data_IF_821685869808
#
_entry.id   IF_821685869808
#
_cell.length_a   1.000
_cell.length_b   1.000
_cell.length_c   1.000
_cell.angle_alpha   90.00
_cell.angle_beta   90.00
_cell.angle_gamma   90.00
#
_symmetry.space_group_name_H-M   'P 1'
#
loop_
_entity.id
_entity.type
_entity.pdbx_description
1 polymer ?
#
# COMPACT_ATOMS: atom_id res chain seq x y z
N UNK A 1 -55.19 10.07 68.21
CA UNK A 1 -56.24 9.86 67.31
C UNK A 1 -55.88 10.44 65.85
N UNK A 2 -55.53 9.59 64.77
CA UNK A 2 -55.46 9.57 63.49
C UNK A 2 -55.01 8.56 62.83
N UNK A 3 -55.77 7.91 62.23
CA UNK A 3 -55.67 6.35 61.27
C UNK A 3 -55.47 7.07 59.46
N UNK A 4 -54.38 5.91 59.24
CA UNK A 4 -54.09 6.11 58.24
C UNK A 4 -53.47 4.91 57.48
N UNK A 5 -54.43 4.04 56.35
CA UNK A 5 -53.94 3.26 56.00
C UNK A 5 -52.52 2.66 55.26
N UNK A 6 -52.57 1.44 55.40
CA UNK A 6 -51.69 0.60 54.76
C UNK A 6 -52.39 0.55 53.02
N UNK A 7 -51.31 0.99 51.81
CA UNK A 7 -51.81 0.35 50.69
C UNK A 7 -50.49 -0.55 50.07
N UNK A 8 -51.20 -1.66 49.93
CA UNK A 8 -49.64 -3.16 49.41
C UNK A 8 -50.24 -2.11 47.92
N UNK A 9 -49.05 -2.33 47.40
CA UNK A 9 -48.47 -2.45 45.90
C UNK A 9 -47.94 -3.73 45.51
N UNK A 10 -48.20 -4.78 45.16
CA UNK A 10 -48.03 -5.67 44.29
C UNK A 10 -46.96 -5.71 43.49
N UNK A 11 -45.82 -5.96 43.37
CA UNK A 11 -44.79 -6.15 42.27
C UNK A 11 -44.97 -7.00 40.99
N UNK A 12 -45.40 -7.22 39.82
CA UNK A 12 -45.60 -8.38 38.97
C UNK A 12 -44.69 -8.44 38.59
N UNK A 13 -43.23 -9.43 39.16
CA UNK A 13 -41.46 -9.80 38.36
C UNK A 13 -42.28 -10.32 36.84
N UNK A 14 -41.80 -9.81 35.83
CA UNK A 14 -41.67 -10.62 34.69
C UNK A 14 -40.86 -11.09 34.24
N UNK A 15 -40.33 -12.23 34.00
CA UNK A 15 -39.28 -13.20 34.04
C UNK A 15 -38.79 -12.91 32.10
N UNK A 16 -37.98 -11.99 31.88
CA UNK A 16 -37.29 -12.33 30.57
C UNK A 16 -36.80 -13.68 30.49
N UNK A 17 -37.24 -14.13 29.21
CA UNK A 17 -36.72 -15.46 29.11
C UNK A 17 -35.47 -15.09 27.78
N UNK A 18 -34.33 -15.22 27.94
CA UNK A 18 -33.26 -14.86 27.34
C UNK A 18 -32.80 -16.21 26.53
N UNK A 19 -33.43 -15.60 25.06
CA UNK A 19 -33.11 -16.68 24.34
C UNK A 19 -31.60 -16.82 24.14
N UNK A 20 -31.25 -18.48 23.60
CA UNK A 20 -29.62 -18.36 23.82
C UNK A 20 -29.45 -17.84 22.42
N UNK A 21 -27.91 -16.79 22.15
CA UNK A 21 -27.54 -16.31 21.12
C UNK A 21 -27.37 -17.52 20.10
N UNK A 22 -27.45 -17.26 18.67
CA UNK A 22 -27.05 -18.52 17.53
C UNK A 22 -25.44 -18.99 17.85
N UNK A 23 -24.84 -19.37 17.47
CA UNK A 23 -22.98 -19.96 17.61
C UNK A 23 -22.92 -18.68 16.19
N UNK A 24 -21.56 -18.06 16.36
CA UNK A 24 -21.51 -17.50 14.85
C UNK A 24 -21.47 -18.23 14.34
N UNK A 25 -21.70 -17.76 12.44
CA UNK A 25 -21.61 -18.34 11.33
C UNK A 25 -20.23 -18.72 10.79
N UNK A 26 -18.92 -19.51 11.39
CA UNK A 26 -17.67 -19.64 10.84
C UNK A 26 -17.70 -19.99 9.46
N UNK A 27 -17.55 -19.05 8.79
CA UNK A 27 -16.76 -19.22 7.41
C UNK A 27 -15.62 -20.16 7.35
N UNK A 28 -15.92 -21.38 7.48
CA UNK A 28 -14.88 -22.54 7.00
C UNK A 28 -14.74 -22.13 5.25
N UNK A 29 -13.33 -21.79 5.50
CA UNK A 29 -12.97 -21.66 3.75
C UNK A 29 -12.70 -22.99 3.39
N UNK A 30 -13.12 -23.49 2.34
CA UNK A 30 -13.11 -24.58 1.93
C UNK A 30 -11.48 -24.61 1.59
N UNK A 31 -11.02 -25.97 2.00
CA UNK A 31 -9.90 -26.62 1.82
C UNK A 31 -9.49 -26.34 -0.05
N UNK A 32 -8.88 -25.70 -0.37
CA UNK A 32 -8.83 -25.58 -1.60
C UNK A 32 -7.44 -26.12 -1.69
N UNK A 33 -6.80 -27.34 -2.62
CA UNK A 33 -5.72 -28.12 -2.61
C UNK A 33 -4.57 -27.30 -2.63
N UNK A 34 -3.79 -27.59 -1.46
CA UNK A 34 -2.66 -26.75 -1.18
C UNK A 34 -1.60 -27.52 -2.13
N UNK A 35 -1.64 -27.06 -3.35
CA UNK A 35 -0.10 -27.32 -4.59
C UNK A 35 0.79 -26.87 -3.53
N UNK A 36 1.80 -27.94 -3.33
CA UNK A 36 2.77 -27.85 -2.84
C UNK A 36 3.56 -26.63 -2.75
N UNK A 37 4.16 -25.68 -2.26
CA UNK A 37 4.74 -25.01 -2.48
C UNK A 37 6.61 -25.06 -2.26
N UNK A 38 7.84 -25.06 -3.12
CA UNK A 38 8.96 -24.72 -2.72
C UNK A 38 9.46 -23.69 -3.22
N UNK A 39 10.83 -23.39 -1.53
CA UNK A 39 11.42 -22.19 -1.49
C UNK A 39 12.45 -21.99 -2.83
N UNK A 40 12.45 -21.59 -3.53
CA UNK A 40 12.84 -20.80 -4.71
C UNK A 40 14.07 -20.01 -4.50
N UNK A 41 13.95 -19.54 -3.93
CA UNK A 41 14.89 -17.97 -2.99
C UNK A 41 14.27 -17.64 -1.74
N UNK A 42 15.70 -17.16 -0.99
CA UNK A 42 15.11 -16.54 0.40
C UNK A 42 16.33 -15.64 0.61
N UNK A 43 15.50 -14.87 2.02
CA UNK A 43 16.54 -13.88 2.67
C UNK A 43 15.97 -13.26 3.51
N UNK A 44 17.09 -13.94 4.82
CA UNK A 44 17.02 -13.70 6.24
C UNK A 44 18.17 -12.90 6.84
N UNK A 45 18.81 -11.69 5.76
CA UNK A 45 19.40 -10.67 6.26
C UNK A 45 20.76 -11.22 7.30
N UNK A 46 21.27 -12.31 7.10
CA UNK A 46 22.63 -12.88 7.95
C UNK A 46 23.70 -12.20 7.44
N UNK A 47 23.34 -12.08 5.93
CA UNK A 47 24.35 -10.84 5.26
C UNK A 47 24.41 -10.08 5.38
N UNK A 48 25.52 -9.20 6.25
CA UNK A 48 25.49 -7.43 5.82
C UNK A 48 25.05 -6.50 4.53
N UNK A 49 24.23 -6.19 4.70
CA UNK A 49 23.70 -5.63 3.42
C UNK A 49 24.90 -4.18 3.29
N UNK A 50 25.01 -3.99 1.82
CA UNK A 50 25.73 -2.74 1.41
C UNK A 50 25.12 -1.63 1.09
N UNK A 51 24.15 -1.33 0.85
CA UNK A 51 23.56 -0.41 -0.22
C UNK A 51 23.32 0.49 0.66
N UNK A 52 23.82 1.43 1.94
CA UNK A 52 24.32 2.47 2.63
C UNK A 52 25.28 3.22 2.16
N UNK A 53 26.48 2.06 1.70
CA UNK A 53 27.44 2.12 1.24
C UNK A 53 27.68 2.89 -0.26
N UNK A 54 26.19 2.31 -1.11
CA UNK A 54 26.66 2.44 -2.44
C UNK A 54 26.48 4.06 -2.58
N UNK A 55 26.84 4.65 -3.95
CA UNK A 55 27.10 5.90 -3.87
C UNK A 55 26.10 6.27 -4.71
N UNK A 56 25.57 7.97 -4.43
CA UNK A 56 23.97 8.13 -4.91
C UNK A 56 24.35 8.84 -6.38
N UNK A 57 23.49 8.23 -7.33
CA UNK A 57 23.53 8.79 -9.31
C UNK A 57 22.27 9.84 -8.85
N UNK A 58 22.65 10.77 -9.35
CA UNK A 58 21.81 11.83 -9.91
C UNK A 58 20.91 11.38 -11.23
N UNK A 59 19.49 10.87 -10.79
CA UNK A 59 18.70 10.75 -11.99
C UNK A 59 18.31 12.10 -12.66
N UNK A 60 19.14 11.42 -14.82
CA UNK A 60 19.12 12.51 -15.48
C UNK A 60 17.30 13.29 -15.56
N UNK A 61 16.38 12.07 -15.11
CA UNK A 61 15.27 12.46 -14.91
C UNK A 61 14.41 12.91 -16.66
N UNK A 62 14.71 11.88 -17.38
CA UNK A 62 14.68 11.75 -18.91
C UNK A 62 14.13 10.78 -19.30
N UNK A 63 13.30 10.49 -20.10
CA UNK A 63 12.74 9.43 -21.21
C UNK A 63 13.83 7.94 -21.41
N UNK A 64 14.91 8.63 -21.07
CA UNK A 64 16.26 7.28 -20.93
C UNK A 64 16.92 6.89 -19.79
N UNK A 65 16.16 7.74 -19.25
CA UNK A 65 17.01 7.21 -17.65
C UNK A 65 16.79 5.95 -17.14
N UNK A 66 17.53 5.08 -16.82
CA UNK A 66 16.69 3.62 -16.77
C UNK A 66 16.07 3.25 -15.22
N UNK A 67 15.80 4.57 -14.67
CA UNK A 67 14.39 4.74 -13.72
C UNK A 67 13.21 5.43 -14.37
N UNK A 68 12.93 5.33 -15.83
CA UNK A 68 11.93 6.06 -16.36
C UNK A 68 11.49 4.65 -16.33
N UNK A 69 9.90 4.43 -16.40
CA UNK A 69 8.65 3.76 -16.45
C UNK A 69 7.72 4.21 -17.73
N UNK A 70 7.61 5.06 -17.39
CA UNK A 70 6.34 4.94 -18.58
C UNK A 70 5.85 7.15 -18.40
N UNK A 71 4.81 7.43 -19.33
CA UNK A 71 4.38 8.81 -18.97
C UNK A 71 4.08 9.41 -17.77
N UNK A 72 4.06 8.37 -16.92
CA UNK A 72 3.39 8.80 -15.28
C UNK A 72 4.68 8.73 -14.60
N UNK A 73 5.58 8.53 -14.97
CA UNK A 73 7.23 8.36 -14.32
C UNK A 73 7.39 10.22 -13.75
N UNK A 74 8.50 10.00 -13.13
CA UNK A 74 9.04 11.87 -12.43
C UNK A 74 9.04 13.08 -13.82
N UNK A 75 9.10 12.54 -14.49
CA UNK A 75 9.12 13.33 -15.91
C UNK A 75 8.29 13.13 -17.70
N UNK A 76 7.36 11.86 -16.83
CA UNK A 76 6.26 11.72 -17.31
C UNK A 76 5.56 12.73 -18.72
N UNK A 77 5.33 12.12 -19.57
CA UNK A 77 4.71 12.72 -21.00
C UNK A 77 3.37 13.13 -20.49
N UNK A 78 2.33 12.93 -19.51
CA UNK A 78 1.55 13.39 -18.43
C UNK A 78 1.14 14.66 -17.99
N UNK A 79 2.01 14.72 -16.89
CA UNK A 79 2.70 15.77 -16.40
C UNK A 79 2.89 17.37 -17.26
N UNK A 80 3.86 17.31 -18.24
CA UNK A 80 4.16 18.11 -19.44
C UNK A 80 2.91 18.59 -20.13
N UNK A 81 2.04 17.35 -20.29
CA UNK A 81 0.49 18.21 -21.50
C UNK A 81 -0.26 18.67 -20.77
N UNK A 82 -0.44 17.69 -19.28
CA UNK A 82 -1.87 19.08 -18.66
C UNK A 82 -0.94 19.81 -17.47
N UNK A 83 0.01 20.07 -17.37
CA UNK A 83 0.93 21.40 -16.63
C UNK A 83 1.83 22.23 -17.00
N UNK A 84 2.27 21.93 -18.10
CA UNK A 84 3.27 22.74 -18.84
C UNK A 84 2.55 24.15 -18.64
N UNK A 85 3.33 25.34 -18.91
CA UNK A 85 5.11 25.48 -18.43
C UNK A 85 5.35 24.98 -16.58
N UNK A 86 4.08 25.09 -16.01
CA UNK A 86 4.30 24.77 -14.30
C UNK A 86 5.24 23.91 -14.02
N UNK A 87 5.24 22.68 -14.87
CA UNK A 87 5.74 21.57 -14.39
C UNK A 87 7.12 21.71 -14.77
N UNK A 88 7.19 21.94 -15.78
CA UNK A 88 9.07 22.25 -16.49
C UNK A 88 9.41 22.57 -15.37
N UNK A 89 9.27 24.19 -15.42
CA UNK A 89 9.78 25.28 -14.01
C UNK A 89 10.27 24.19 -12.83
N UNK A 90 8.75 23.86 -12.07
CA UNK A 90 9.12 23.27 -10.92
C UNK A 90 10.09 22.00 -10.54
N UNK A 91 9.75 21.14 -11.52
CA UNK A 91 10.68 20.12 -11.34
C UNK A 91 12.35 20.56 -11.72
N UNK A 92 12.76 21.68 -12.81
CA UNK A 92 13.70 22.46 -12.58
C UNK A 92 14.14 23.04 -11.08
N UNK A 93 13.35 22.74 -10.06
CA UNK A 93 14.04 23.64 -8.81
C UNK A 93 14.63 22.19 -8.13
N UNK A 94 14.91 21.35 -8.59
CA UNK A 94 15.07 20.24 -7.70
C UNK A 94 15.61 18.98 -8.93
N UNK A 95 16.94 18.33 -7.45
CA UNK A 95 17.23 17.20 -8.69
C UNK A 95 16.87 16.18 -7.99
N UNK A 96 16.83 14.48 -8.54
CA UNK A 96 16.34 13.15 -7.84
C UNK A 96 17.89 12.34 -7.68
N UNK A 97 18.38 12.23 -6.79
CA UNK A 97 19.15 10.90 -6.00
C UNK A 97 18.69 9.77 -5.93
N UNK A 98 19.82 8.99 -6.97
CA UNK A 98 19.10 7.36 -6.63
C UNK A 98 20.38 6.54 -6.33
N UNK A 99 20.15 5.26 -6.15
CA UNK A 99 20.56 3.83 -5.41
C UNK A 99 19.87 3.11 -5.90
N UNK A 100 20.78 1.78 -7.02
CA UNK A 100 20.20 0.60 -7.29
C UNK A 100 21.46 -0.03 -6.60
N UNK A 101 21.24 -1.10 -6.06
CA UNK A 101 22.05 -1.94 -5.09
C UNK A 101 21.42 -3.60 -5.54
N UNK A 102 21.64 -4.82 -6.12
CA UNK A 102 21.56 -5.81 -6.33
C UNK A 102 21.69 -6.80 -4.92
N UNK A 103 21.74 -7.49 -4.12
CA UNK A 103 21.34 -8.62 -2.89
C UNK A 103 20.81 -9.56 -3.10
N UNK A 104 21.31 -10.43 -1.34
CA UNK A 104 20.77 -11.34 -1.69
C UNK A 104 21.11 -12.84 -2.08
N UNK A 105 20.97 -13.73 -2.50
CA UNK A 105 21.53 -14.80 -3.36
C UNK A 105 21.10 -14.83 -4.85
N UNK A 106 22.69 -15.04 -5.67
CA UNK A 106 22.47 -14.27 -6.65
C UNK A 106 22.21 -12.82 -7.11
N UNK A 107 22.18 -11.94 -6.14
CA UNK A 107 21.48 -10.74 -6.60
C UNK A 107 19.88 -11.03 -6.80
N UNK A 108 19.21 -11.79 -6.26
CA UNK A 108 17.91 -11.76 -6.49
C UNK A 108 17.08 -10.91 -6.26
N UNK A 109 17.51 -10.51 -5.21
CA UNK A 109 16.71 -8.87 -4.90
C UNK A 109 17.57 -7.51 -5.16
N UNK A 110 16.84 -6.42 -5.42
CA UNK A 110 17.00 -5.37 -5.97
C UNK A 110 16.79 -4.22 -4.92
N UNK A 111 17.55 -3.44 -4.24
CA UNK A 111 16.82 -2.09 -2.84
C UNK A 111 17.21 -0.98 -4.54
N UNK A 112 16.11 -0.37 -4.59
CA UNK A 112 15.55 0.78 -5.17
C UNK A 112 15.78 2.25 -4.03
N UNK A 113 16.40 3.13 -3.76
CA UNK A 113 16.33 4.48 -3.03
C UNK A 113 16.33 5.26 -3.89
N UNK A 114 15.79 6.11 -3.60
CA UNK A 114 16.10 7.64 -4.09
C UNK A 114 15.64 8.68 -2.78
N UNK A 115 16.28 9.97 -3.13
CA UNK A 115 15.78 10.80 -2.75
C UNK A 115 15.69 12.36 -2.99
N UNK A 116 15.39 13.27 -3.00
CA UNK A 116 15.12 14.75 -3.48
C UNK A 116 16.76 15.57 -2.84
N UNK A 117 17.26 16.61 -3.76
CA UNK A 117 17.86 17.34 -3.58
C UNK A 117 17.01 18.68 -4.36
N UNK A 118 16.90 19.83 -3.01
CA UNK A 118 16.07 20.71 -3.15
C UNK A 118 15.98 22.06 -3.42
N UNK A 119 17.54 21.79 -3.33
CA UNK A 119 18.02 23.08 -3.00
C UNK A 119 19.22 23.36 -4.64
N UNK A 120 19.62 22.11 -4.90
CA UNK A 120 20.15 22.03 -6.02
C UNK A 120 22.10 21.96 -5.69
N UNK A 121 22.65 21.58 -4.43
CA UNK A 121 24.17 21.54 -3.91
C UNK A 121 24.64 20.52 -4.15
N UNK A 122 23.44 19.34 -5.25
CA UNK A 122 24.60 18.13 -5.83
C UNK A 122 24.43 17.01 -4.85
N UNK A 123 23.85 17.16 -3.45
CA UNK A 123 23.65 15.99 -2.77
C UNK A 123 21.82 15.66 -2.41
N UNK A 124 21.39 14.81 -2.03
CA UNK A 124 20.26 14.24 -1.58
C UNK A 124 20.13 14.97 0.08
N UNK A 125 19.13 15.86 0.51
CA UNK A 125 18.94 16.58 1.73
C UNK A 125 18.70 15.42 2.50
N UNK A 126 17.89 14.23 2.20
CA UNK A 126 18.06 13.10 3.28
C UNK A 126 18.77 11.77 3.10
N UNK A 127 18.83 11.06 3.99
CA UNK A 127 19.43 9.94 4.01
C UNK A 127 19.30 8.72 4.11
N UNK A 128 18.05 8.49 3.20
CA UNK A 128 17.12 7.08 3.19
C UNK A 128 17.91 6.11 3.01
N UNK A 129 17.44 4.45 3.95
CA UNK A 129 18.81 3.94 3.75
C UNK A 129 18.19 2.44 3.64
N UNK A 130 19.03 1.07 3.34
CA UNK A 130 18.16 -0.20 3.80
C UNK A 130 19.81 -0.98 4.51
N UNK A 131 19.76 -0.95 5.42
CA UNK A 131 20.72 -1.46 6.48
C UNK A 131 20.07 -2.88 7.21
N UNK A 132 21.26 -3.87 7.62
CA UNK A 132 20.72 -4.90 8.58
C UNK A 132 21.20 -3.80 9.75
N UNK A 133 20.13 -4.98 10.69
CA UNK A 133 19.82 -4.15 12.01
C UNK A 133 19.76 -5.87 12.76
N UNK A 134 20.08 -5.69 14.69
CA UNK A 134 19.82 -6.80 15.14
C UNK A 134 18.66 -6.26 16.12
N UNK A 135 17.74 -7.56 16.05
CA UNK A 135 16.62 -7.17 16.93
C UNK A 135 17.23 -7.41 18.27
N UNK A 136 16.45 -7.35 19.16
CA UNK A 136 16.31 -7.79 20.71
C UNK A 136 16.82 -9.18 21.33
N UNK A 137 16.13 -10.03 20.60
CA UNK A 137 15.95 -11.23 20.68
C UNK A 137 18.00 -12.20 19.81
N UNK A 138 18.63 -11.39 19.17
CA UNK A 138 19.36 -11.61 18.72
C UNK A 138 19.70 -11.75 16.80
N UNK A 139 18.33 -11.61 16.32
CA UNK A 139 18.11 -12.23 15.18
C UNK A 139 18.69 -10.98 14.55
N UNK A 140 19.53 -11.36 12.80
CA UNK A 140 19.29 -10.09 12.16
C UNK A 140 17.97 -9.79 10.81
N UNK A 141 17.94 -8.56 10.81
CA UNK A 141 17.04 -7.98 10.04
C UNK A 141 17.12 -6.97 9.24
N UNK A 142 16.34 -6.62 8.18
CA UNK A 142 16.97 -5.06 6.96
C UNK A 142 15.82 -4.04 8.14
N UNK A 143 16.40 -3.21 7.93
CA UNK A 143 15.95 -1.83 8.53
C UNK A 143 15.63 -0.84 7.22
N UNK A 144 14.67 -0.51 6.67
CA UNK A 144 14.09 0.78 6.05
C UNK A 144 14.13 1.71 6.98
N UNK A 145 14.87 2.77 6.63
CA UNK A 145 14.59 3.97 6.89
C UNK A 145 14.60 5.00 6.19
N UNK A 146 13.58 6.03 6.66
CA UNK A 146 12.91 7.00 5.47
C UNK A 146 12.92 8.23 6.63
N UNK A 147 14.10 9.09 6.73
CA UNK A 147 14.07 10.33 7.76
C UNK A 147 13.22 11.43 7.16
N UNK A 148 12.67 11.41 5.96
CA UNK A 148 11.98 12.37 5.39
C UNK A 148 10.77 11.96 3.79
N UNK A 149 9.87 12.82 4.04
CA UNK A 149 8.28 12.21 3.04
C UNK A 149 9.19 12.36 1.49
N UNK A 150 10.31 12.97 1.58
CA UNK A 150 10.48 13.54 -0.25
C UNK A 150 12.12 12.34 -0.46
N UNK A 151 11.41 10.88 0.25
CA UNK A 151 13.07 10.40 0.23
C UNK A 151 11.54 8.69 -0.28
N UNK A 152 12.26 8.08 -1.32
CA UNK A 152 11.35 6.43 -0.87
C UNK A 152 12.27 5.08 -0.73
N UNK A 153 12.13 4.17 -0.05
CA UNK A 153 13.05 3.25 -0.13
C UNK A 153 11.93 1.74 -0.53
N UNK A 154 12.55 0.95 -1.35
CA UNK A 154 11.56 -0.29 -1.59
C UNK A 154 13.12 -1.44 -1.51
N UNK A 155 12.06 -3.08 -1.97
CA UNK A 155 13.05 -3.94 -1.79
C UNK A 155 11.89 -4.59 -2.64
N UNK A 156 12.56 -4.87 -4.32
CA UNK A 156 11.80 -5.46 -5.16
C UNK A 156 13.03 -6.93 -5.43
N UNK A 157 12.02 -7.54 -6.70
CA UNK A 157 13.09 -8.94 -7.15
C UNK A 157 13.77 -8.22 -8.42
N UNK A 158 14.78 -8.58 -8.66
CA UNK A 158 15.52 -8.20 -9.38
C UNK A 158 15.50 -8.68 -10.97
N UNK A 159 14.49 -9.72 -11.02
CA UNK A 159 14.03 -10.38 -11.90
C UNK A 159 12.37 -10.26 -12.02
N UNK A 160 11.61 -10.42 -12.92
CA UNK A 160 10.33 -10.66 -12.92
C UNK A 160 9.77 -11.58 -12.41
N UNK A 161 8.32 -11.68 -11.72
CA UNK A 161 8.54 -12.79 -11.06
C UNK A 161 7.99 -14.13 -11.70
N UNK A 162 8.09 -15.72 -11.44
CA UNK A 162 7.60 -16.25 -12.49
C UNK A 162 6.10 -16.13 -12.74
N UNK A 163 5.53 -17.46 -13.76
CA UNK A 163 3.79 -16.96 -13.77
C UNK A 163 3.50 -17.29 -13.10
N UNK A 164 3.46 -18.67 -11.96
CA UNK A 164 3.59 -19.09 -10.61
C UNK A 164 3.88 -19.06 -9.67
N UNK A 165 3.61 -18.10 -8.45
CA UNK A 165 4.40 -17.83 -7.76
C UNK A 165 3.64 -17.43 -6.37
N UNK A 166 4.54 -17.87 -5.26
CA UNK A 166 4.35 -17.20 -3.84
C UNK A 166 5.48 -16.38 -3.14
N UNK A 167 4.74 -15.33 -2.59
CA UNK A 167 6.03 -14.44 -2.14
C UNK A 167 5.58 -13.71 -0.85
N UNK A 168 6.75 -14.30 0.09
CA UNK A 168 6.02 -13.94 1.60
C UNK A 168 6.90 -12.84 2.26
N UNK A 169 6.73 -12.16 3.10
CA UNK A 169 7.68 -11.35 3.49
C UNK A 169 7.09 -11.25 4.97
N UNK A 170 8.18 -11.20 6.57
CA UNK A 170 7.75 -10.95 7.97
C UNK A 170 8.13 -9.38 8.26
N UNK A 171 6.91 -9.05 8.96
CA UNK A 171 7.20 -7.46 9.74
C UNK A 171 7.47 -8.03 10.78
N UNK A 172 8.53 -7.11 11.37
CA UNK A 172 9.39 -6.90 12.59
C UNK A 172 9.27 -5.69 13.55
N UNK A 173 8.72 -4.56 12.63
CA UNK A 173 8.95 -3.19 13.48
C UNK A 173 8.31 -2.50 12.41
N UNK A 174 7.24 -1.62 12.54
CA UNK A 174 6.74 -0.29 11.96
C UNK A 174 6.48 0.97 12.39
N UNK A 175 6.66 2.04 12.03
CA UNK A 175 7.00 3.20 12.14
C UNK A 175 6.46 4.38 10.86
N UNK A 176 5.37 3.78 10.36
CA UNK A 176 5.02 4.66 9.11
C UNK A 176 3.77 5.65 9.40
N UNK A 177 3.22 5.84 10.76
CA UNK A 177 2.20 6.42 11.06
C UNK A 177 1.39 5.40 12.02
N UNK A 178 0.14 5.64 12.43
CA UNK A 178 -0.42 5.35 12.86
C UNK A 178 -0.35 5.59 14.46
N UNK A 179 -1.23 5.29 15.49
CA UNK A 179 -1.33 5.54 16.81
C UNK A 179 -0.44 4.42 17.08
N UNK A 180 0.53 5.06 18.63
CA UNK A 180 1.39 4.17 19.29
C UNK A 180 1.28 4.50 20.64
N UNK A 181 0.24 3.59 21.19
CA UNK A 181 -0.36 3.62 22.58
C UNK A 181 -1.20 4.51 22.51
N UNK A 182 -2.37 4.38 21.64
CA UNK A 182 -3.59 5.23 22.00
C UNK A 182 -3.05 6.54 21.05
N UNK A 183 -1.83 7.52 20.92
CA UNK A 183 -1.62 8.31 20.37
C UNK A 183 -1.14 8.90 18.94
N UNK A 184 -1.31 9.30 18.27
CA UNK A 184 -1.35 9.91 16.75
C UNK A 184 0.71 10.45 16.77
N UNK A 185 0.48 11.38 18.07
CA UNK A 185 2.06 12.35 18.80
C UNK A 185 1.96 11.26 19.66
N UNK A 186 3.84 10.93 19.20
CA UNK A 186 4.96 9.76 20.08
C UNK A 186 6.10 10.22 19.37
N UNK A 187 7.25 10.67 19.92
CA UNK A 187 8.49 10.33 19.95
C UNK A 187 8.58 11.76 19.22
N UNK A 188 8.03 13.18 19.52
CA UNK A 188 8.22 14.35 18.79
C UNK A 188 7.86 14.43 17.34
N UNK A 189 7.02 13.32 16.44
CA UNK A 189 6.17 13.01 15.92
C UNK A 189 4.98 13.36 15.71
N UNK A 190 4.02 13.50 14.50
CA UNK A 190 2.59 13.38 14.61
C UNK A 190 1.87 12.32 13.13
N UNK A 191 1.61 11.33 13.40
CA UNK A 191 1.44 10.67 12.59
C UNK A 191 2.75 9.77 11.77
N UNK A 192 3.71 9.45 12.30
CA UNK A 192 5.24 9.32 11.88
C UNK A 192 5.65 10.19 11.38
N UNK A 193 5.14 11.62 10.92
CA UNK A 193 6.14 12.49 11.06
C UNK A 193 6.76 13.88 11.51
N UNK A 194 8.14 13.92 11.23
CA UNK A 194 9.01 14.73 12.08
C UNK A 194 8.27 16.54 11.93
N UNK A 195 8.00 17.20 12.98
CA UNK A 195 7.25 18.10 13.46
C UNK A 195 7.87 19.20 12.48
N UNK A 196 8.95 19.16 11.76
CA UNK A 196 9.87 20.46 11.04
C UNK A 196 9.43 20.59 9.45
N UNK A 197 9.50 21.67 8.73
CA UNK A 197 9.62 21.57 7.09
C UNK A 197 7.99 21.42 6.30
N UNK A 198 8.23 22.05 5.51
CA UNK A 198 6.82 21.86 4.71
C UNK A 198 7.15 20.54 3.88
N UNK A 199 5.86 19.84 4.45
CA UNK A 199 5.77 18.07 4.15
C UNK A 199 4.86 17.92 2.80
N UNK A 200 5.06 17.72 1.43
CA UNK A 200 3.86 18.66 0.48
C UNK A 200 4.18 17.57 -0.84
N UNK A 201 3.48 17.07 -1.56
CA UNK A 201 3.13 16.50 -2.67
C UNK A 201 3.79 16.90 -4.16
N UNK A 202 4.61 18.01 -3.34
CA UNK A 202 5.24 19.14 -4.80
C UNK A 202 6.25 18.05 -5.90
N UNK A 203 6.02 17.95 -7.12
CA UNK A 203 5.35 18.66 -7.54
C UNK A 203 4.28 17.96 -8.22
N UNK A 204 4.47 16.33 -7.53
CA UNK A 204 3.26 15.49 -8.47
C UNK A 204 2.05 15.07 -8.17
N UNK A 205 1.28 15.97 -7.65
CA UNK A 205 -0.08 15.90 -8.01
C UNK A 205 -1.08 15.23 -8.77
N UNK A 206 -2.16 14.01 -8.36
CA UNK A 206 -2.98 13.48 -9.88
C UNK A 206 -3.39 14.53 -10.67
N UNK A 207 -3.55 16.00 -10.03
CA UNK A 207 -4.36 16.89 -11.20
C UNK A 207 -2.75 17.65 -12.05
N UNK A 208 -1.09 16.92 -11.65
CA UNK A 208 -0.20 17.50 -12.34
C UNK A 208 0.05 19.05 -11.43
N UNK A 209 1.15 19.98 -11.64
CA UNK A 209 1.88 20.84 -10.78
C UNK A 209 0.61 22.04 -11.07
N UNK A 210 0.52 22.84 -9.59
CA UNK A 210 -0.19 23.57 -9.29
C UNK A 210 0.40 24.64 -9.50
N UNK A 211 -0.20 25.39 -10.82
CA UNK A 211 0.80 26.91 -11.42
C UNK A 211 0.86 28.03 -10.12
N UNK A 212 2.06 28.61 -10.17
CA UNK A 212 2.04 29.73 -9.33
C UNK A 212 3.08 29.61 -7.30
N UNK A 213 2.55 27.98 -7.64
CA UNK A 213 2.68 27.60 -6.24
C UNK A 213 4.29 27.75 -5.87
N UNK A 214 5.36 27.55 -5.01
CA UNK A 214 6.18 27.21 -4.54
C UNK A 214 5.66 25.76 -3.56
N UNK A 215 7.05 25.36 -3.59
CA UNK A 215 7.08 23.60 -2.88
C UNK A 215 6.28 23.51 -1.09
N UNK A 216 6.29 24.75 -0.59
CA UNK A 216 5.84 24.87 0.73
C UNK A 216 4.13 25.60 1.02
N UNK A 217 3.55 25.87 -0.37
CA UNK A 217 2.23 26.30 -1.19
C UNK A 217 1.26 24.68 -1.69
N UNK A 218 1.97 23.81 -1.60
CA UNK A 218 1.10 22.34 -2.29
C UNK A 218 0.75 22.10 -1.07
N UNK A 219 -0.49 21.65 -1.31
CA UNK A 219 -1.03 20.51 0.04
C UNK A 219 -0.19 19.76 1.02
N UNK A 220 -0.18 19.72 2.43
CA UNK A 220 0.43 19.30 3.03
C UNK A 220 -0.06 17.72 2.83
N UNK A 221 1.16 16.35 3.19
CA UNK A 221 0.96 15.21 3.03
C UNK A 221 1.05 14.94 4.24
N UNK A 222 0.99 15.46 6.01
CA UNK A 222 1.15 15.15 6.98
C UNK A 222 0.35 14.54 7.74
N UNK A 223 -0.87 14.65 7.20
CA UNK A 223 -2.30 13.51 7.58
C UNK A 223 -2.20 12.35 6.82
N UNK A 224 -1.41 11.64 6.33
CA UNK A 224 -1.92 10.64 5.33
C UNK A 224 -0.32 9.60 5.08
N UNK A 225 0.09 9.37 5.92
CA UNK A 225 1.31 8.07 5.88
C UNK A 225 0.75 6.60 5.80
N UNK A 226 2.02 6.04 5.38
CA UNK A 226 1.79 4.42 4.64
C UNK A 226 3.10 3.98 4.39
N UNK A 227 3.24 2.68 4.09
CA UNK A 227 4.04 1.59 3.97
C UNK A 227 3.43 0.73 3.38
N UNK A 228 4.15 0.12 2.02
CA UNK A 228 3.70 -1.07 1.31
C UNK A 228 4.29 -2.31 1.62
N UNK A 229 3.35 -3.21 2.38
CA UNK A 229 4.15 -4.45 2.99
C UNK A 229 4.20 -5.04 1.80
N UNK A 230 4.03 -5.67 0.90
CA UNK A 230 3.44 -6.81 0.05
C UNK A 230 2.66 -6.19 -1.50
N UNK A 231 3.62 -5.36 -2.29
CA UNK A 231 2.53 -5.29 -3.58
C UNK A 231 3.21 -5.61 -4.48
N UNK A 232 1.78 -6.17 -5.50
CA UNK A 232 2.11 -6.43 -6.80
C UNK A 232 1.97 -5.41 -8.28
N UNK A 233 2.94 -4.89 -9.05
CA UNK A 233 3.33 -4.22 -9.92
C UNK A 233 3.40 -4.77 -10.79
N UNK A 234 2.72 -4.08 -12.37
CA UNK A 234 2.75 -4.28 -13.64
C UNK A 234 4.13 -4.28 -14.47
N UNK A 235 5.13 -3.80 -13.68
CA UNK A 235 6.35 -3.66 -14.32
C UNK A 235 7.78 -4.23 -13.39
N UNK A 236 8.49 -4.47 -13.86
CA UNK A 236 9.52 -5.15 -13.73
C UNK A 236 10.90 -4.02 -12.80
N UNK A 237 10.28 -2.39 -13.26
CA UNK A 237 10.89 -1.54 -12.89
C UNK A 237 10.68 -0.83 -11.48
N UNK A 238 10.25 -1.71 -10.27
CA UNK A 238 9.40 -0.96 -8.93
C UNK A 238 10.48 0.11 -8.05
N UNK A 239 11.13 1.28 -9.11
CA UNK A 239 12.04 2.23 -7.47
C UNK A 239 10.71 3.29 -7.14
N UNK A 240 11.56 4.28 -6.77
CA UNK A 240 10.22 5.13 -6.07
C UNK A 240 10.28 6.21 -6.78
N UNK A 241 9.17 6.56 -7.16
CA UNK A 241 8.24 7.58 -7.98
C UNK A 241 7.63 8.86 -7.29
N UNK A 242 7.09 9.49 -7.98
CA UNK A 242 6.22 10.28 -7.51
C UNK A 242 5.00 9.99 -7.78
N UNK A 243 3.79 10.40 -6.42
CA UNK A 243 2.91 9.16 -5.75
C UNK A 243 1.76 8.71 -6.54
N UNK A 244 1.37 9.13 -7.85
CA UNK A 244 0.01 9.33 -8.69
C UNK A 244 0.85 8.47 -9.95
N UNK A 245 2.10 8.02 -9.99
CA UNK A 245 2.42 7.15 -10.88
C UNK A 245 2.06 5.37 -10.96
N UNK A 246 2.84 5.06 -9.24
CA UNK A 246 2.50 4.16 -8.78
C UNK A 246 1.28 3.76 -8.95
N UNK A 247 0.38 4.72 -8.54
CA UNK A 247 -0.87 4.47 -8.35
C UNK A 247 -1.77 3.46 -9.56
N UNK A 248 -1.05 4.00 -10.28
CA UNK A 248 -1.48 3.60 -12.27
C UNK A 248 -1.11 2.39 -12.02
N UNK A 249 0.08 1.27 -11.71
CA UNK A 249 1.05 0.38 -11.70
C UNK A 249 1.06 -0.72 -10.92
N UNK A 250 -0.38 -0.61 -9.86
CA UNK A 250 -0.19 -1.68 -9.32
C UNK A 250 -1.52 -2.64 -9.36
N UNK A 251 -1.35 -3.94 -9.42
CA UNK A 251 -2.07 -5.28 -9.44
C UNK A 251 -2.71 -5.59 -8.31
N UNK A 252 -2.38 -5.56 -7.55
CA UNK A 252 -2.63 -6.24 -5.79
C UNK A 252 -1.71 -4.87 -5.13
N UNK A 253 -2.34 -4.90 -3.99
CA UNK A 253 -2.24 -4.15 -2.83
C UNK A 253 -2.51 -4.81 -1.46
N UNK A 254 -1.41 -4.98 -1.07
CA UNK A 254 -1.55 -5.14 0.78
C UNK A 254 -0.15 -4.34 1.27
N UNK A 255 -1.25 -3.15 1.92
CA UNK A 255 -0.47 -2.15 2.59
C UNK A 255 -0.74 -1.18 3.56
N UNK A 256 -0.13 -0.42 4.14
CA UNK A 256 -0.65 0.68 5.26
C UNK A 256 -1.47 1.98 5.02
N UNK A 257 -2.48 2.59 4.87
CA UNK A 257 -2.79 4.15 4.47
C UNK A 257 -3.04 4.46 6.12
N UNK A 258 -2.12 5.25 6.63
CA UNK A 258 -2.33 5.73 8.33
C UNK A 258 -3.13 7.34 8.18
N UNK A 259 -4.44 7.34 7.38
CA UNK A 259 -4.66 9.17 7.50
C UNK A 259 -6.05 9.27 8.31
N UNK A 260 -5.70 10.71 8.39
CA UNK A 260 -6.43 11.07 9.64
C UNK A 260 -6.99 12.60 8.05
N UNK A 261 -6.91 12.50 7.05
CA UNK A 261 -7.36 13.63 6.14
C UNK A 261 -9.19 13.29 6.30
N UNK A 262 -9.90 14.43 6.41
CA UNK A 262 -10.94 14.43 6.74
C UNK A 262 -11.97 13.72 5.98
N UNK A 263 -11.61 13.68 4.62
CA UNK A 263 -12.04 12.51 3.63
C UNK A 263 -12.11 11.36 4.02
N UNK A 264 -10.84 10.66 4.58
CA UNK A 264 -11.07 9.11 5.07
C UNK A 264 -11.95 8.79 6.51
N UNK A 265 -13.08 9.96 6.58
CA UNK A 265 -14.32 9.81 7.20
C UNK A 265 -15.13 8.38 6.76
N UNK A 266 -15.12 8.53 5.02
CA UNK A 266 -15.65 7.61 4.17
C UNK A 266 -14.83 6.12 4.51
N UNK A 267 -13.81 6.08 5.01
CA UNK A 267 -13.04 4.84 4.96
C UNK A 267 -13.08 4.00 5.88
N UNK A 268 -13.27 2.42 5.74
CA UNK A 268 -13.96 1.36 6.51
C UNK A 268 -12.62 0.73 7.10
N UNK A 269 -12.29 0.17 8.20
CA UNK A 269 -11.92 -1.09 8.57
C UNK A 269 -12.59 -2.11 8.88
N UNK A 270 -13.02 -3.47 8.68
CA UNK A 270 -13.30 -4.61 9.05
C UNK A 270 -12.49 -4.90 10.56
N UNK A 271 -14.05 -4.94 11.33
CA UNK A 271 -13.48 -5.49 13.09
C UNK A 271 -14.32 -7.10 12.48
N UNK A 272 -12.89 -8.22 12.38
CA UNK A 272 -13.33 -9.54 12.29
C UNK A 272 -13.91 -10.03 13.53
N UNK A 273 -14.19 -10.05 14.75
CA UNK A 273 -14.63 -10.21 15.74
C UNK A 273 -16.28 -10.26 15.86
N UNK A 274 -16.64 -9.28 15.19
CA UNK A 274 -17.97 -8.89 14.77
C UNK A 274 -18.34 -9.23 13.12
N UNK A 275 -17.41 -9.38 12.49
CA UNK A 275 -18.17 -9.29 11.10
C UNK A 275 -18.43 -8.18 10.50
N UNK A 276 -18.03 -6.47 11.07
CA UNK A 276 -18.80 -5.24 10.80
C UNK A 276 -17.30 -4.56 10.66
N UNK A 277 -17.67 -3.85 9.07
CA UNK A 277 -16.96 -2.54 9.37
C UNK A 277 -16.97 -1.60 10.38
N UNK A 278 -15.89 -0.76 10.84
CA UNK A 278 -16.02 0.33 11.37
C UNK A 278 -15.40 1.51 11.14
N UNK A 279 -16.00 2.74 11.60
CA UNK A 279 -15.18 3.61 10.54
C UNK A 279 -13.80 3.67 11.32
N UNK A 280 -12.86 4.32 10.26
CA UNK A 280 -10.89 4.42 10.03
C UNK A 280 -11.21 5.45 11.35
N UNK A 281 -11.67 6.59 11.39
CA UNK A 281 -11.86 7.29 12.73
C UNK A 281 -12.19 6.63 13.94
N UNK A 282 -12.32 5.66 14.30
CA UNK A 282 -12.51 5.10 15.56
C UNK A 282 -11.56 3.67 15.62
N UNK A 283 -10.61 3.55 14.73
CA UNK A 283 -9.49 2.52 14.62
C UNK A 283 -8.28 3.21 15.27
N UNK A 284 -6.82 2.31 15.34
CA UNK A 284 -5.69 3.34 15.68
C UNK A 284 -4.98 4.01 14.23
N UNK A 285 -6.16 3.74 13.66
CA UNK A 285 -5.14 4.10 11.97
C UNK A 285 -3.76 3.51 11.56
N UNK A 286 -3.53 1.88 12.23
CA UNK A 286 -2.79 1.34 11.96
C UNK A 286 -3.43 0.07 11.09
N UNK A 287 -4.54 0.46 9.98
CA UNK A 287 -5.03 -0.54 9.06
C UNK A 287 -4.53 -0.95 8.01
N UNK A 288 -4.95 -2.31 7.45
CA UNK A 288 -3.73 -3.32 6.58
C UNK A 288 -5.15 -3.38 5.42
N UNK A 289 -4.62 -2.53 4.38
CA UNK A 289 -5.36 -2.91 3.29
C UNK A 289 -5.28 -4.13 2.46
N UNK A 290 -6.33 -5.05 2.26
CA UNK A 290 -6.09 -6.00 1.14
C UNK A 290 -6.62 -5.63 -0.41
N UNK A 291 -6.11 -5.49 -1.22
CA UNK A 291 -7.10 -4.92 -2.19
C UNK A 291 -6.76 -5.03 -3.81
N UNK A 292 -7.42 -5.74 -5.00
CA UNK A 292 -7.61 -6.15 -6.39
C UNK A 292 -7.63 -4.99 -6.57
N UNK A 293 -6.65 -4.64 -7.37
CA UNK A 293 -7.01 -3.21 -8.44
C UNK A 293 -7.91 -3.85 -10.00
N UNK A 294 -9.03 -2.41 -9.74
CA UNK A 294 -10.19 -3.56 -10.71
C UNK A 294 -9.25 -2.79 -11.76
N UNK A 295 -9.01 -2.96 -13.33
CA UNK A 295 -8.72 -2.90 -14.41
C UNK A 295 -10.26 -2.34 -15.19
N UNK A 296 -11.14 -2.28 -14.85
CA UNK A 296 -12.22 -1.61 -15.46
C UNK A 296 -12.79 -0.21 -15.15
N UNK A 297 -12.38 -0.16 -13.90
CA UNK A 297 -12.79 0.95 -13.14
C UNK A 297 -11.62 1.98 -13.10
N UNK A 298 -11.99 2.94 -12.64
CA UNK A 298 -10.89 4.27 -12.68
C UNK A 298 -11.50 5.34 -11.85
N UNK A 299 -10.63 5.72 -10.88
CA UNK A 299 -10.88 6.82 -9.73
C UNK A 299 -11.06 8.76 -10.99
N UNK A 300 -12.02 9.39 -11.24
CA UNK A 300 -12.45 10.34 -11.62
C UNK A 300 -11.72 11.30 -10.85
N UNK A 301 -11.93 11.27 -9.68
CA UNK A 301 -10.92 12.18 -8.64
C UNK A 301 -9.72 12.22 -8.36
N UNK A 302 -9.25 11.33 -9.21
CA UNK A 302 -7.76 11.25 -9.31
C UNK A 302 -7.08 11.16 -10.56
N UNK A 303 -7.95 11.78 -11.41
CA UNK A 303 -7.77 12.52 -12.85
C UNK A 303 -7.72 10.91 -13.18
N UNK A 304 -8.05 10.08 -13.21
CA UNK A 304 -8.07 7.92 -13.80
C UNK A 304 -6.74 7.79 -13.92
N UNK A 305 -5.42 8.21 -13.13
CA UNK A 305 -4.70 7.69 -12.89
C UNK A 305 -4.68 6.41 -12.21
N UNK A 306 -5.53 6.36 -11.18
CA UNK A 306 -5.95 5.60 -10.61
C UNK A 306 -6.92 4.98 -10.37
N UNK A 307 -6.91 3.49 -10.29
CA UNK A 307 -7.64 2.63 -11.01
C UNK A 307 -9.25 2.72 -9.19
N UNK A 308 -10.26 2.09 -9.76
CA UNK A 308 -10.90 1.84 -8.41
C UNK A 308 -10.61 0.37 -7.78
N UNK A 309 -11.08 0.12 -6.27
CA UNK A 309 -10.18 -1.66 -5.88
C UNK A 309 -11.65 -2.31 -5.40
N UNK A 310 -11.45 -3.05 -5.74
CA UNK A 310 -12.40 -4.61 -5.03
C UNK A 310 -11.75 -5.14 -3.82
N UNK A 311 -12.04 -5.22 -2.42
CA UNK A 311 -11.91 -5.25 -1.49
C UNK A 311 -12.34 -6.80 -1.00
N UNK A 312 -11.46 -7.85 -0.83
CA UNK A 312 -12.22 -8.97 0.23
C UNK A 312 -11.99 -8.44 1.36
N UNK A 313 -12.13 -8.88 2.28
CA UNK A 313 -11.88 -8.56 4.26
C UNK A 313 -12.78 -9.74 4.67
N UNK A 314 -11.96 -10.17 6.34
CA UNK A 314 -13.11 -10.70 7.11
C UNK A 314 -14.44 -10.50 7.29
N UNK A 315 -14.76 -9.38 6.68
CA UNK A 315 -16.19 -8.82 6.56
C UNK A 315 -16.70 -9.05 5.66
N UNK A 316 -16.59 -9.44 4.35
CA UNK A 316 -16.91 -9.58 3.51
C UNK A 316 -16.70 -9.07 2.10
N UNK A 317 -17.07 -9.05 0.82
CA UNK A 317 -16.57 -8.16 -0.58
C UNK A 317 -17.25 -6.73 -0.83
N UNK A 318 -16.29 -6.15 -1.11
CA UNK A 318 -16.55 -4.54 -1.58
C UNK A 318 -16.28 -4.03 -2.72
N UNK A 319 -16.86 -3.62 -3.40
CA UNK A 319 -16.37 -2.74 -4.67
C UNK A 319 -16.09 -1.46 -4.49
N UNK A 320 -15.15 -0.93 -4.41
CA UNK A 320 -14.64 0.33 -4.38
C UNK A 320 -15.41 1.61 -5.56
N UNK A 321 -16.06 0.97 -6.19
CA UNK A 321 -16.96 1.62 -7.64
C UNK A 321 -18.17 2.61 -6.47
N UNK A 322 -18.57 1.35 -5.57
CA UNK A 322 -19.79 1.59 -5.17
C UNK A 322 -20.09 2.06 -3.61
N UNK A 323 -20.76 2.45 -2.85
CA UNK A 323 -20.97 2.53 -1.04
C UNK A 323 -21.17 1.07 -0.35
N UNK A 324 -20.89 1.39 0.59
CA UNK A 324 -21.22 0.26 1.94
C UNK A 324 -21.23 0.21 2.98
N UNK A 325 -21.89 -0.60 3.96
CA UNK A 325 -22.63 -0.16 5.59
C UNK A 325 -23.93 0.30 5.39
N UNK A 326 -24.00 0.58 6.75
CA UNK A 326 -25.25 0.81 6.97
C UNK A 326 -25.65 2.48 6.46
N UNK A 327 -26.71 2.95 5.81
CA UNK A 327 -27.02 3.63 5.29
C UNK A 327 -25.67 4.27 3.72
N UNK A 328 -24.86 3.55 3.33
CA UNK A 328 -24.55 3.78 2.25
C UNK A 328 -22.61 4.80 2.86
N UNK A 329 -22.56 4.99 4.17
CA UNK A 329 -21.40 5.77 4.72
C UNK A 329 -20.05 5.50 4.65
N UNK A 330 -19.74 4.22 4.08
CA UNK A 330 -18.64 4.21 3.42
C UNK A 330 -18.40 4.22 1.81
N UNK A 331 -17.23 4.15 1.31
CA UNK A 331 -16.52 4.01 -0.11
C UNK A 331 -15.33 4.10 -0.10
N UNK A 332 -14.76 4.50 -1.21
CA UNK A 332 -13.22 4.20 -1.00
C UNK A 332 -12.10 3.54 -0.54
N UNK A 333 -12.04 3.09 0.48
CA UNK A 333 -11.14 2.23 1.35
C UNK A 333 -11.77 1.11 2.42
N UNK A 334 -11.90 -0.01 2.16
CA UNK A 334 -12.09 -1.16 3.18
C UNK A 334 -11.11 -1.84 3.37
N UNK A 335 -10.51 -1.66 5.10
CA UNK A 335 -9.32 -2.47 5.35
C UNK A 335 -9.88 -3.58 5.87
N UNK A 336 -8.82 -4.70 5.41
CA UNK A 336 -8.96 -6.19 6.40
C UNK A 336 -8.90 -6.10 7.91
N UNK A 337 -7.80 -5.90 8.20
CA UNK A 337 -7.72 -5.60 9.85
C UNK A 337 -6.72 -4.66 10.35
N UNK A 338 -6.14 -4.50 11.85
CA UNK A 338 -5.40 -3.46 12.39
C UNK A 338 -4.09 -4.48 12.94
N UNK A 339 -2.99 -3.91 12.45
CA UNK A 339 -1.81 -3.90 13.54
C UNK A 339 -2.00 -3.90 14.93
N UNK A 340 -1.07 -4.11 15.30
CA UNK A 340 -0.36 -3.52 16.93
C UNK A 340 1.13 -3.59 16.85
N UNK A 341 1.24 -2.61 16.62
CA UNK A 341 2.73 -2.37 16.33
C UNK A 341 3.46 -2.11 17.90
N UNK A 342 2.86 -2.02 19.36
CA UNK A 342 3.19 -1.59 20.69
C UNK A 342 3.84 -3.49 20.56
N UNK A 343 3.46 -4.73 20.01
CA UNK A 343 3.63 -5.98 19.92
C UNK A 343 4.94 -6.48 19.32
N UNK A 344 5.58 -5.66 18.51
CA UNK A 344 6.64 -5.41 17.72
C UNK A 344 7.81 -5.33 18.26
N UNK A 345 9.22 -5.98 18.18
CA UNK A 345 9.36 -7.01 17.94
C UNK A 345 8.99 -8.32 18.03
N UNK A 346 8.66 -7.99 19.38
CA UNK A 346 8.39 -9.70 19.87
C UNK A 346 7.66 -10.25 19.05
N UNK A 347 6.40 -9.94 18.77
CA UNK A 347 5.65 -10.34 17.50
C UNK A 347 5.71 -10.64 15.99
N UNK A 348 4.91 -10.80 15.43
CA UNK A 348 5.31 -11.15 14.01
C UNK A 348 3.97 -10.57 12.94
N UNK A 349 4.23 -10.32 12.11
CA UNK A 349 3.21 -10.07 11.09
C UNK A 349 4.06 -10.94 9.66
N UNK A 350 2.88 -11.96 8.64
CA UNK A 350 3.57 -12.03 7.58
C UNK A 350 2.41 -11.75 6.36
N UNK A 351 2.90 -11.52 5.40
CA UNK A 351 2.24 -10.79 4.24
C UNK A 351 3.09 -11.87 2.91
N UNK A 352 1.40 -12.18 2.38
CA UNK A 352 1.98 -13.14 1.17
C UNK A 352 1.20 -12.73 0.37
N UNK A 353 1.72 -12.93 -1.11
CA UNK A 353 0.89 -12.60 -2.61
C UNK A 353 1.40 -14.04 -3.41
N UNK A 354 0.23 -14.53 -3.77
CA UNK A 354 0.52 -15.84 -4.43
C UNK A 354 -0.37 -15.54 -5.52
N UNK A 355 0.55 -16.15 -6.86
CA UNK A 355 -0.55 -16.49 -8.34
C UNK A 355 -0.46 -17.26 -8.54
N UNK A 356 -1.42 -17.84 -9.22
CA UNK A 356 -1.70 -19.80 -10.29
C UNK A 356 -2.68 -18.91 -11.00
N UNK A 357 -2.77 -20.19 -12.25
CA UNK A 357 -3.77 -20.26 -13.29
C UNK A 357 -4.63 -19.39 -12.65
N UNK A 358 -5.35 -19.31 -11.84
CA UNK A 358 -6.73 -18.65 -11.55
C UNK A 358 -7.15 -17.52 -11.10
N UNK A 359 -6.02 -16.91 -10.32
CA UNK A 359 -5.83 -15.25 -9.94
C UNK A 359 -5.00 -15.25 -8.79
N UNK A 360 -4.63 -14.28 -8.19
CA UNK A 360 -4.21 -13.68 -6.89
C UNK A 360 -4.71 -14.48 -5.73
N UNK A 361 -4.11 -14.45 -4.92
CA UNK A 361 -3.62 -14.63 -3.48
C UNK A 361 -3.38 -13.71 -2.68
N UNK A 362 -4.13 -13.10 -1.79
CA UNK A 362 -3.45 -12.08 -0.57
C UNK A 362 -3.51 -12.91 0.47
N UNK A 363 -2.55 -13.09 1.11
CA UNK A 363 -2.12 -13.46 2.34
C UNK A 363 -1.88 -12.27 4.12
N UNK A 364 -2.67 -12.31 4.72
CA UNK A 364 -2.34 -11.71 6.60
C UNK A 364 -2.40 -12.65 7.35
N UNK A 365 -0.94 -12.73 8.04
CA UNK A 365 -0.84 -13.68 9.21
C UNK A 365 -0.57 -12.37 10.50
N UNK A 366 -0.86 -12.40 11.92
CA UNK A 366 -0.15 -12.12 12.86
C UNK A 366 -1.29 -11.78 13.88
N UNK A 367 -0.60 -11.04 14.98
CA UNK A 367 -2.16 -10.77 16.39
C UNK A 367 -2.22 -9.44 15.78
N UNK A 368 -3.46 -9.44 15.43
CA UNK A 368 -4.22 -7.94 14.95
C UNK A 368 -5.48 -7.74 16.41
N UNK A 369 -5.65 -6.57 15.90
CA UNK A 369 -6.33 -5.56 17.16
C UNK A 369 -7.71 -6.15 17.65
N UNK A 370 -8.61 -6.65 16.96
CA UNK A 370 -9.68 -7.29 17.33
C UNK A 370 -9.84 -8.73 17.54
N UNK A 371 -8.96 -9.55 16.61
CA UNK A 371 -9.10 -10.63 16.64
C UNK A 371 -7.81 -11.82 17.38
N UNK A 372 -7.17 -11.11 17.81
CA UNK A 372 -5.83 -11.60 18.40
C UNK A 372 -5.00 -12.52 17.07
N UNK A 373 -4.13 -13.67 17.14
CA UNK A 373 -3.72 -14.12 16.28
C UNK A 373 -4.60 -14.83 14.91
N UNK A 374 -4.64 -14.70 13.98
CA UNK A 374 -5.37 -14.94 12.93
C UNK A 374 -4.78 -14.70 11.63
N UNK A 375 -5.03 -15.74 10.52
CA UNK A 375 -4.42 -16.08 9.36
C UNK A 375 -5.54 -15.62 8.22
N UNK A 376 -5.77 -15.04 7.34
CA UNK A 376 -6.50 -14.98 6.02
C UNK A 376 -5.97 -14.73 4.87
N UNK A 377 -6.81 -15.75 3.56
CA UNK A 377 -6.66 -15.48 2.45
C UNK A 377 -7.61 -15.09 1.74
N UNK A 378 -7.21 -14.55 0.96
CA UNK A 378 -8.08 -13.70 0.25
C UNK A 378 -7.86 -13.93 -1.33
N UNK A 379 -8.80 -14.19 -1.98
CA UNK A 379 -8.50 -14.91 -3.24
C UNK A 379 -9.18 -13.99 -4.01
N UNK A 380 -8.88 -13.87 -5.64
CA UNK A 380 -9.52 -12.97 -6.79
C UNK A 380 -9.21 -13.51 -8.05
N UNK A 381 -10.01 -14.71 -8.64
CA UNK A 381 -9.99 -14.37 -10.05
C UNK A 381 -8.99 -13.22 -10.86
N UNK A 382 -8.14 -14.09 -11.98
CA UNK A 382 -8.35 -12.39 -13.10
C UNK A 382 -9.29 -11.73 -13.41
N UNK A 383 -10.53 -12.34 -13.75
CA UNK A 383 -11.57 -11.81 -14.40
C UNK A 383 -12.69 -12.37 -13.32
N UNK A 384 -13.27 -11.80 -12.27
CA UNK A 384 -14.38 -12.20 -11.69
C UNK A 384 -15.60 -11.58 -11.68
N UNK A 385 -16.51 -12.34 -12.21
CA UNK A 385 -18.22 -11.67 -12.24
C UNK A 385 -17.90 -10.11 -12.60
N UNK A 386 -16.79 -10.72 -14.20
CA UNK A 386 -17.13 -9.05 -14.68
C UNK A 386 -15.94 -8.26 -14.68
N UNK A 387 -15.63 -8.27 -13.08
CA UNK A 387 -14.14 -7.31 -12.55
C UNK A 387 -12.96 -8.22 -13.16
N UNK A 388 -12.01 -7.58 -14.12
CA UNK A 388 -10.60 -7.77 -13.98
C UNK A 388 -9.71 -7.37 -12.92
N UNK A 389 -8.62 -7.99 -12.72
CA UNK A 389 -7.70 -7.43 -12.14
C UNK A 389 -6.93 -6.63 -12.88
N UNK A 390 -6.21 -5.51 -12.66
CA UNK A 390 -5.44 -4.77 -13.60
C UNK A 390 -4.37 -5.57 -13.92
N UNK A 391 -4.11 -5.31 -15.89
CA UNK A 391 -3.46 -5.96 -16.40
C UNK A 391 -2.68 -7.20 -15.91
N UNK A 392 -3.54 -8.26 -15.17
CA UNK A 392 -3.34 -9.19 -14.99
C UNK A 392 -3.10 -10.26 -16.00
N UNK A 393 -2.34 -9.89 -16.65
CA UNK A 393 -1.34 -10.88 -18.00
C UNK A 393 -0.18 -10.31 -18.06
N UNK A 394 0.41 -11.42 -17.78
CA UNK A 394 1.68 -11.53 -17.78
C UNK A 394 2.62 -11.71 -19.27
N UNK A 395 1.58 -12.54 -19.87
CA UNK A 395 1.82 -12.93 -21.45
C UNK A 395 0.68 -12.16 -22.34
N UNK A 396 1.10 -11.95 -23.81
CA UNK A 396 0.35 -11.73 -24.71
C UNK A 396 -0.60 -12.55 -24.95
N UNK A 397 -1.07 -13.84 -24.92
CA UNK A 397 -2.17 -14.38 -25.36
C UNK A 397 -2.75 -14.50 -23.62
N UNK A 398 -2.78 -14.01 -22.96
CA UNK A 398 -3.79 -14.33 -21.32
C UNK A 398 -4.77 -13.35 -21.16
N UNK A 399 -4.64 -12.54 -22.32
CA UNK A 399 -5.68 -11.03 -22.17
C UNK A 399 -6.20 -10.70 -24.30
N UNK A 400 -7.43 -10.88 -23.83
CA UNK A 400 -7.99 -10.59 -25.61
C UNK A 400 -8.58 -9.17 -25.92
N UNK A 401 -7.94 -8.17 -24.76
CA UNK A 401 -8.28 -6.43 -25.19
C UNK A 401 -9.20 -6.13 -24.61
N UNK A 402 -10.70 -7.14 -23.90
CA UNK A 402 -12.11 -6.82 -24.10
C UNK A 402 -12.18 -5.26 -23.06
N UNK A 403 -11.15 -4.97 -22.21
CA UNK A 403 -11.10 -4.14 -21.21
C UNK A 403 -10.56 -2.32 -21.89
N UNK A 404 -10.11 -2.80 -23.34
CA UNK A 404 -8.80 -1.90 -23.33
C UNK A 404 -9.81 -0.48 -23.60
N UNK A 405 -9.31 0.71 -23.38
CA UNK A 405 -9.81 2.03 -23.27
C UNK A 405 -8.97 2.88 -23.83
N UNK A 406 -9.71 4.67 -23.83
CA UNK A 406 -8.77 5.37 -23.85
C UNK A 406 -9.01 6.40 -22.44
N UNK A 407 -8.17 6.58 -21.65
CA UNK A 407 -8.23 7.71 -20.04
C UNK A 407 -8.22 8.61 -20.73
N UNK A 408 -8.49 9.93 -20.16
CA UNK A 408 -8.39 11.53 -20.23
C UNK A 408 -7.85 11.96 -19.26
N UNK A 409 -6.77 12.60 -18.99
CA UNK A 409 -6.36 13.17 -17.92
C UNK A 409 -6.34 14.76 -18.27
N UNK A 410 -6.70 15.30 -17.23
CA UNK A 410 -7.19 17.04 -17.63
C UNK A 410 -6.28 17.66 -15.86
N UNK A 411 -5.57 18.91 -16.21
CA UNK A 411 -4.70 19.29 -15.49
C UNK A 411 -5.01 21.06 -16.31
N UNK A 412 -3.66 22.19 -15.14
CA UNK A 412 -4.44 23.30 -14.91
C UNK A 412 -4.24 23.96 -16.71
N UNK A 413 -3.47 23.30 -17.38
CA UNK A 413 -2.84 23.74 -18.25
C UNK A 413 -3.14 22.92 -20.04
N UNK A 414 -4.04 22.07 -19.59
CA UNK A 414 -3.96 20.95 -20.79
C UNK A 414 -4.83 19.81 -20.39
N UNK A 415 -4.83 18.88 -21.64
CA UNK A 415 -5.26 17.35 -21.79
C UNK A 415 -4.39 16.70 -22.18
N UNK A 416 -4.30 15.59 -21.78
CA UNK A 416 -3.67 14.29 -22.39
C UNK A 416 -4.43 13.35 -22.33
N UNK A 417 -4.56 12.29 -23.56
CA UNK A 417 -5.59 10.99 -23.54
C UNK A 417 -4.23 9.55 -23.76
N UNK A 418 -4.33 8.96 -22.76
CA UNK A 418 -4.38 7.88 -22.73
C UNK A 418 -4.72 6.90 -23.99
N UNK A 419 -4.30 6.46 -24.74
CA UNK A 419 -4.93 5.81 -25.94
C UNK A 419 -4.30 4.54 -25.60
N UNK A 420 -5.13 3.14 -25.82
CA UNK A 420 -5.18 1.74 -25.98
C UNK A 420 -4.58 1.64 -24.53
N UNK A 421 -5.22 2.25 -23.09
CA UNK A 421 -4.57 1.86 -21.69
C UNK A 421 -4.72 0.05 -21.32
N UNK A 422 -5.23 -0.75 -21.95
CA UNK A 422 -5.12 -2.29 -22.24
C UNK A 422 -5.12 -3.24 -23.14
N UNK A 423 -4.08 -2.83 -24.39
CA UNK A 423 -4.77 -3.39 -25.82
C UNK A 423 -4.53 -4.93 -25.59
N UNK A 424 -5.27 -5.69 -26.54
CA UNK A 424 -5.14 -6.75 -26.92
C UNK A 424 -3.08 -7.13 -27.46
N UNK A 425 -2.54 -8.44 -26.65
CA UNK A 425 -1.94 -8.92 -27.47
C UNK A 425 -0.47 -7.62 -26.28
N UNK A 426 -0.68 -7.30 -25.43
CA UNK A 426 0.15 -6.78 -24.46
C UNK A 426 0.05 -7.67 -23.16
N UNK A 427 1.43 -7.55 -22.27
CA UNK A 427 1.88 -8.24 -21.38
C UNK A 427 2.60 -7.72 -20.25
N UNK A 428 2.33 -7.76 -19.22
CA UNK A 428 2.63 -6.93 -17.91
C UNK A 428 3.42 -7.57 -17.22
N UNK A 429 4.78 -8.18 -16.70
CA UNK A 429 5.59 -8.92 -15.89
C UNK A 429 4.89 -8.69 -14.79
N UNK A 430 5.00 -9.82 -13.39
CA UNK A 430 5.02 -9.79 -12.23
C UNK A 430 6.01 -8.44 -11.27
N UNK A 431 6.21 -7.66 -10.72
CA UNK A 431 7.40 -7.52 -9.87
C UNK A 431 6.36 -7.00 -8.44
N UNK A 432 7.40 -7.41 -7.43
CA UNK A 432 6.80 -6.70 -5.89
C UNK A 432 7.67 -5.96 -5.31
N UNK A 433 6.91 -4.72 -4.77
CA UNK A 433 7.59 -3.93 -3.96
C UNK A 433 7.39 -4.10 -2.39
N UNK A 434 8.07 -3.61 -1.23
CA UNK A 434 8.37 -3.91 -0.31
C UNK A 434 8.92 -2.10 0.00
N UNK A 435 7.88 -1.37 0.76
CA UNK A 435 8.92 -0.11 1.14
C UNK A 435 7.84 0.82 0.51
N UNK A 436 8.15 2.17 0.91
CA UNK A 436 7.86 3.39 0.68
C UNK A 436 8.00 3.24 -1.48
N UNK A 437 7.26 3.53 -2.21
CA UNK A 437 7.45 3.58 -3.54
C UNK A 437 7.47 5.15 -4.08
N UNK A 438 7.14 5.88 -2.82
CA UNK A 438 6.61 7.28 -3.01
C UNK A 438 7.79 8.04 -2.65
N UNK A 439 8.11 9.33 -3.74
CA UNK A 439 9.09 10.23 -3.66
C UNK A 439 8.53 11.57 -3.09
N UNK A 440 7.27 11.69 -2.32
CA UNK A 440 6.51 12.99 -2.16
C UNK A 440 5.28 12.54 -1.15
N UNK A 441 5.69 11.18 -0.10
CA UNK A 441 4.36 11.06 0.24
C UNK A 441 4.95 10.81 2.17
N UNK A 442 5.42 9.59 2.13
CA UNK A 442 5.77 8.86 3.37
C UNK A 442 7.21 9.25 3.98
N UNK A 443 6.81 8.94 5.48
CA UNK A 443 8.32 9.42 6.28
C UNK A 443 8.43 8.02 7.48
N UNK A 444 9.28 7.06 7.67
CA UNK A 444 9.22 6.78 8.35
C UNK A 444 10.42 5.55 8.82
N UNK A 445 10.36 3.98 9.31
CA UNK A 445 10.88 3.04 8.74
C UNK A 445 10.33 2.06 9.31
N UNK A 446 10.70 0.28 9.24
CA UNK A 446 10.53 -0.93 9.20
C UNK A 446 11.44 -1.75 9.15
N UNK A 447 11.09 -2.49 9.60
CA UNK A 447 11.88 -4.28 9.48
C UNK A 447 11.38 -5.12 9.14
N UNK A 448 12.09 -5.55 8.47
CA UNK A 448 11.54 -7.14 7.62
C UNK A 448 12.77 -8.09 7.95
N UNK A 449 12.19 -8.70 8.51
CA UNK A 449 12.69 -10.10 8.92
C UNK A 449 13.43 -11.49 7.46
N UNK A 450 12.66 -11.49 7.00
CA UNK A 450 12.61 -12.11 6.00
C UNK A 450 11.84 -12.16 4.58
N UNK A 451 12.17 -12.66 3.45
CA UNK A 451 11.52 -12.57 2.10
C UNK A 451 11.53 -13.68 1.34
N UNK A 452 10.57 -14.64 1.27
CA UNK A 452 10.71 -15.49 0.43
C UNK A 452 9.98 -15.58 -0.80
N UNK A 453 10.65 -16.40 -2.07
CA UNK A 453 9.65 -16.95 -3.05
C UNK A 453 9.92 -18.21 -3.48
N UNK A 454 8.79 -18.75 -3.54
CA UNK A 454 8.37 -20.26 -3.51
C UNK A 454 7.83 -20.44 -5.33
N UNK A 455 7.87 -21.62 -5.19
CA UNK A 455 6.79 -21.71 -7.01
C UNK A 455 6.41 -22.63 -6.65
N UNK A 456 5.37 -23.37 -7.21
CA UNK A 456 4.47 -24.74 -7.36
C UNK A 456 5.55 -26.49 -7.57
N UNK A 457 4.96 -27.13 -6.12
CA UNK A 457 6.39 -28.32 -6.85
C UNK A 457 5.13 -29.29 -7.86
N UNK A 458 6.47 -29.45 -8.76
CA UNK A 458 5.68 -30.13 -10.03
C UNK A 458 4.66 -31.52 -10.03
#
# INVERSE_FOLDING_TARGET
>A
MRRTAAALVSVVAVALSATPAAPPLSYAAQPQATTGWEVLQAEDFDTPLTVDRAAWVRDPQTATSRWAVDQFDDNGKVWHAISDPAFTRQLRTLSVFRKRVAFGDDGWLTAEIAAVDKDRDGRPDSRPGLATTVLPDGERAARIREPSWDAGVVIRPTRPLPAAYRVEMTLRGIDFGGERHGSLSYDGKTNGYAATGCKTAYPWTFQGAIPGRSRCRYPSVTKENGFYFLTILDHANGAPHGNAGIHYRRKVVLDSYNSQAPWSASNAICNPATGRLESTLDGTYNAVNAAFVRGDAFRRENNSVSNQYFFRTPCGDFDGAGRWGPDGRYRDLASSVELRPELLPAERYRFAVERDASGYTIELSGPFRHVGQATYRLHHDFVEDGRPIWHYNQEPGEYDGRFDRSLTHTGPAGTYVTRHTWPAGSAYPDSFVIGDPHLNFYEGSAVVDDIRLLVPTG
#
